data_IF_851753163460
#
_entry.id   IF_851753163460
#
_cell.length_a   1.000
_cell.length_b   1.000
_cell.length_c   1.000
_cell.angle_alpha   90.00
_cell.angle_beta   90.00
_cell.angle_gamma   90.00
#
_symmetry.space_group_name_H-M   'P 1'
#
loop_
_entity.id
_entity.type
_entity.pdbx_description
1 polymer ?
#
# COMPACT_ATOMS: atom_id res chain seq x y z
N UNK A 1 -28.01 -16.87 15.88
CA UNK A 1 -26.55 -17.14 16.12
C UNK A 1 -26.15 -17.41 14.92
N UNK A 2 -25.51 -17.02 14.17
CA UNK A 2 -24.27 -17.25 12.79
C UNK A 2 -24.75 -17.87 11.58
N UNK A 3 -24.72 -17.53 10.43
CA UNK A 3 -23.91 -17.05 9.76
C UNK A 3 -24.22 -15.84 8.71
N UNK A 4 -24.87 -14.64 8.31
CA UNK A 4 -25.70 -13.99 7.64
C UNK A 4 -25.37 -12.80 7.22
N UNK A 5 -24.14 -12.63 7.46
CA UNK A 5 -23.36 -11.04 7.24
C UNK A 5 -22.26 -11.32 6.90
N UNK A 6 -21.47 -11.07 5.68
CA UNK A 6 -20.82 -11.27 4.89
C UNK A 6 -20.36 -10.78 3.41
N UNK A 7 -22.21 -10.80 2.95
CA UNK A 7 -22.33 -10.24 1.23
C UNK A 7 -23.36 -9.03 1.39
N UNK A 8 -23.18 -8.32 1.54
CA UNK A 8 -24.12 -6.98 1.46
C UNK A 8 -22.93 -5.63 1.67
N UNK A 9 -22.49 -5.48 0.65
CA UNK A 9 -22.55 -4.21 -0.36
C UNK A 9 -21.98 -4.51 -1.85
N UNK A 10 -22.61 -4.62 -2.52
CA UNK A 10 -23.08 -4.39 -4.17
C UNK A 10 -23.60 -3.15 -4.86
N UNK A 11 -23.14 -2.39 -5.95
CA UNK A 11 -23.41 -1.50 -6.18
C UNK A 11 -23.98 -0.26 -5.40
N UNK A 12 -22.81 0.84 -5.97
CA UNK A 12 -23.42 2.57 -7.28
C UNK A 12 -22.23 2.97 -7.54
N UNK A 13 -22.30 3.31 -8.88
CA UNK A 13 -21.30 3.83 -9.55
C UNK A 13 -20.38 4.31 -9.37
N UNK A 14 -19.18 3.82 -9.58
CA UNK A 14 -17.92 5.10 -10.01
C UNK A 14 -16.70 4.00 -10.66
N UNK A 15 -15.90 4.43 -11.34
CA UNK A 15 -14.87 3.53 -11.85
C UNK A 15 -13.83 3.71 -11.16
N UNK A 16 -13.98 3.91 -9.81
CA UNK A 16 -12.70 4.14 -9.50
C UNK A 16 -11.84 3.17 -9.56
N UNK A 17 -10.86 2.84 -9.84
CA UNK A 17 -9.46 1.95 -10.08
C UNK A 17 -9.56 1.77 -8.54
N UNK A 18 -10.40 0.38 -8.74
CA UNK A 18 -10.01 -0.80 -7.22
C UNK A 18 -8.74 -0.78 -7.40
N UNK A 19 -8.25 -0.50 -5.95
CA UNK A 19 -6.63 -0.26 -5.65
C UNK A 19 -6.14 -1.85 -5.92
N UNK A 20 -5.59 -1.83 -6.64
CA UNK A 20 -5.12 -3.61 -7.26
C UNK A 20 -4.07 -4.05 -5.74
N UNK A 21 -4.84 -5.17 -4.72
CA UNK A 21 -4.24 -5.65 -3.68
C UNK A 21 -3.70 -6.96 -3.80
N UNK A 22 -2.17 -7.05 -3.48
CA UNK A 22 -2.21 -8.41 -3.12
C UNK A 22 -1.06 -9.00 -2.00
N UNK A 23 -1.55 -9.80 -2.20
CA UNK A 23 -0.28 -10.59 -1.25
C UNK A 23 0.70 -11.43 -1.33
N UNK A 24 2.11 -11.27 -0.48
CA UNK A 24 3.18 -12.18 -0.58
C UNK A 24 3.57 -12.94 0.42
N UNK A 25 3.64 -13.92 0.78
CA UNK A 25 4.06 -15.15 1.59
C UNK A 25 5.69 -15.40 1.32
N UNK A 26 6.65 -15.12 1.97
CA UNK A 26 8.05 -15.91 2.11
C UNK A 26 8.59 -16.71 3.15
N UNK A 27 8.42 -18.03 2.84
CA UNK A 27 8.80 -19.20 3.53
C UNK A 27 10.55 -19.61 3.31
N UNK A 28 11.23 -20.16 4.25
CA UNK A 28 12.27 -20.47 4.19
C UNK A 28 12.36 -22.02 3.37
N UNK A 29 13.11 -23.05 2.75
CA UNK A 29 13.06 -23.71 1.97
C UNK A 29 13.16 -25.13 2.87
N UNK A 30 13.26 -24.93 4.35
CA UNK A 30 13.71 -26.34 4.87
C UNK A 30 13.00 -26.53 6.03
N UNK A 31 12.64 -27.94 5.75
CA UNK A 31 11.53 -28.59 6.97
C UNK A 31 10.55 -27.96 8.03
N UNK A 32 11.02 -27.32 8.30
CA UNK A 32 10.28 -26.27 9.29
C UNK A 32 9.67 -25.35 8.27
N UNK A 33 8.32 -25.56 8.00
CA UNK A 33 7.24 -24.55 7.04
C UNK A 33 6.78 -23.38 7.78
N UNK A 34 7.55 -23.21 8.95
CA UNK A 34 7.60 -21.26 9.66
C UNK A 34 7.57 -20.08 8.23
N UNK A 35 6.57 -19.45 8.39
CA UNK A 35 6.68 -17.86 7.69
C UNK A 35 6.98 -17.07 8.46
N UNK A 36 8.04 -16.88 7.66
CA UNK A 36 8.93 -15.53 8.82
C UNK A 36 8.57 -14.37 7.91
N UNK A 37 7.95 -14.62 7.03
CA UNK A 37 7.82 -13.28 6.13
C UNK A 37 6.26 -12.75 5.49
N UNK A 38 5.73 -12.34 5.75
CA UNK A 38 3.92 -12.13 5.21
C UNK A 38 3.88 -10.72 4.43
N UNK A 39 3.52 -10.27 3.56
CA UNK A 39 3.55 -8.68 2.92
C UNK A 39 2.46 -8.67 2.46
N UNK A 40 1.63 -7.39 2.54
CA UNK A 40 0.75 -7.32 1.68
C UNK A 40 1.08 -5.75 0.93
N UNK A 41 0.56 -5.87 -0.34
CA UNK A 41 0.69 -4.71 -1.10
C UNK A 41 -0.52 -3.87 -1.92
N UNK A 42 -0.64 -2.78 -1.41
CA UNK A 42 -2.18 -1.64 -2.12
C UNK A 42 -1.35 -1.01 -2.87
N UNK A 43 -1.90 -0.57 -4.40
CA UNK A 43 -1.67 -0.04 -5.42
C UNK A 43 -2.46 0.88 -5.59
N UNK A 44 -2.25 2.23 -6.02
CA UNK A 44 -3.04 3.30 -6.60
C UNK A 44 -3.91 3.92 -5.08
N UNK A 45 -3.53 3.77 -3.86
CA UNK A 45 -3.99 4.16 -2.84
C UNK A 45 -4.13 5.54 -2.97
N UNK A 46 -4.98 6.29 -2.41
CA UNK A 46 -5.14 7.88 -1.61
C UNK A 46 -4.54 7.62 -0.57
N UNK A 47 -3.43 8.95 -0.69
CA UNK A 47 -2.74 9.62 0.43
C UNK A 47 -3.11 9.77 1.68
N UNK A 48 -3.07 9.87 2.72
CA UNK A 48 -3.45 10.38 4.15
C UNK A 48 -3.24 11.66 3.61
N UNK A 49 -4.33 12.28 3.82
CA UNK A 49 -4.40 14.55 3.62
C UNK A 49 -3.03 15.01 4.08
N UNK A 50 -2.60 14.37 5.23
CA UNK A 50 -1.90 15.29 5.80
C UNK A 50 -0.36 14.75 5.00
N UNK A 51 -0.25 13.59 4.59
CA UNK A 51 1.06 13.20 3.91
C UNK A 51 0.70 14.13 2.26
N UNK A 52 0.01 14.57 2.21
CA UNK A 52 -0.60 15.13 0.59
C UNK A 52 0.16 16.03 0.88
N UNK A 53 -0.10 16.93 1.87
CA UNK A 53 -0.48 18.77 2.43
C UNK A 53 1.50 18.75 2.70
N UNK A 54 2.42 17.41 3.39
CA UNK A 54 3.75 17.85 3.48
C UNK A 54 4.46 17.67 1.58
N UNK A 55 3.88 16.77 1.15
CA UNK A 55 4.33 16.81 -0.32
C UNK A 55 4.45 17.73 -1.13
N UNK A 56 3.38 17.97 -1.02
CA UNK A 56 3.51 19.39 -1.98
C UNK A 56 3.85 20.77 -1.41
N UNK A 57 4.38 20.83 -0.04
CA UNK A 57 4.99 21.59 0.76
C UNK A 57 6.58 21.77 -0.09
N UNK A 58 6.85 20.48 0.34
CA UNK A 58 8.58 19.91 -0.18
C UNK A 58 8.35 19.62 -1.48
N UNK A 59 7.93 19.80 -2.27
CA UNK A 59 7.60 19.82 -3.55
C UNK A 59 6.85 20.42 -4.58
N UNK A 60 7.06 21.61 -4.48
CA UNK A 60 6.05 22.44 -5.46
C UNK A 60 6.48 22.02 -7.06
N UNK A 61 5.16 21.88 -7.54
CA UNK A 61 5.24 21.13 -9.03
C UNK A 61 5.63 20.14 -9.47
N UNK A 62 5.50 19.28 -8.45
CA UNK A 62 5.60 17.63 -9.03
C UNK A 62 4.30 17.38 -8.22
N UNK A 63 4.02 16.28 -9.69
CA UNK A 63 2.29 15.56 -9.46
C UNK A 63 2.66 13.99 -9.17
N UNK A 64 2.20 13.60 -8.04
CA UNK A 64 2.00 12.07 -7.82
C UNK A 64 1.01 11.39 -8.99
N UNK A 65 2.13 10.62 -9.67
CA UNK A 65 1.90 9.72 -10.57
C UNK A 65 1.29 8.03 -10.37
N UNK A 66 2.17 7.71 -9.13
CA UNK A 66 1.78 6.33 -8.40
C UNK A 66 1.72 6.05 -7.16
N UNK A 67 0.83 5.39 -6.44
CA UNK A 67 1.32 5.59 -5.05
C UNK A 67 1.42 3.93 -4.85
N UNK A 68 2.21 3.48 -3.50
CA UNK A 68 1.70 1.92 -3.02
C UNK A 68 2.25 1.78 -1.69
N UNK A 69 1.29 1.26 -0.91
CA UNK A 69 1.64 1.20 0.43
C UNK A 69 1.76 -0.65 0.54
N UNK A 70 2.61 -0.57 1.23
CA UNK A 70 3.11 -2.02 2.03
C UNK A 70 2.95 -2.19 3.04
N UNK A 71 2.61 -2.84 3.62
CA UNK A 71 2.78 -3.62 5.49
C UNK A 71 3.38 -4.97 5.29
N UNK A 72 4.25 -5.07 5.69
CA UNK A 72 5.23 -6.31 6.00
C UNK A 72 5.20 -6.18 7.53
N UNK A 73 4.65 -8.01 7.68
CA UNK A 73 4.85 -8.61 9.00
C UNK A 73 5.91 -9.73 8.89
N UNK A 74 6.36 -9.53 10.23
CA UNK A 74 7.82 -10.60 10.37
C UNK A 74 7.94 -10.98 11.98
N UNK A 75 7.63 -12.46 11.92
CA UNK A 75 7.60 -13.26 12.68
C UNK A 75 8.72 -12.46 14.26
N UNK A 76 8.26 -12.63 15.09
CA UNK A 76 8.73 -11.95 16.14
C UNK A 76 9.22 -10.07 16.04
N UNK A 77 8.48 -9.64 15.00
CA UNK A 77 9.13 -8.08 14.32
C UNK A 77 8.21 -7.29 14.97
N UNK A 78 8.12 -5.96 14.99
CA UNK A 78 7.05 -5.10 14.89
C UNK A 78 6.62 -4.86 12.86
N UNK A 79 5.44 -4.68 13.01
CA UNK A 79 4.64 -4.30 11.90
C UNK A 79 5.93 -2.93 11.20
N UNK A 80 5.73 -3.41 9.74
CA UNK A 80 6.80 -2.44 8.76
C UNK A 80 5.33 -1.84 8.24
N UNK A 81 5.31 -0.73 8.22
CA UNK A 81 4.61 0.23 7.23
C UNK A 81 5.21 1.27 6.40
N UNK A 82 5.18 0.95 4.79
CA UNK A 82 6.14 2.08 4.41
C UNK A 82 4.62 2.22 2.93
N UNK A 83 4.75 3.82 2.69
CA UNK A 83 4.84 4.41 1.28
C UNK A 83 5.54 4.44 0.16
N UNK A 84 5.24 3.92 -0.69
CA UNK A 84 6.54 4.37 -1.48
C UNK A 84 5.44 5.51 -3.11
N UNK A 85 5.88 6.57 -3.01
CA UNK A 85 5.47 7.04 -3.96
C UNK A 85 6.54 7.46 -5.14
N UNK A 86 5.48 7.43 -6.48
CA UNK A 86 6.36 8.24 -7.61
C UNK A 86 5.17 9.40 -7.82
N UNK A 87 6.53 10.70 -7.87
CA UNK A 87 6.33 11.87 -8.70
C UNK A 87 6.75 12.03 -9.80
N UNK A 88 5.73 12.98 -10.33
CA UNK A 88 6.42 13.24 -12.01
C UNK A 88 6.75 14.62 -11.86
N UNK A 89 7.42 15.31 -12.79
CA UNK A 89 7.97 16.83 -13.40
C UNK A 89 8.33 16.80 -14.52
N UNK A 90 7.68 17.10 -15.33
CA UNK A 90 8.05 17.07 -16.77
C UNK A 90 8.42 15.86 -17.10
N UNK A 91 9.64 15.80 -17.65
CA UNK A 91 10.47 13.96 -18.21
C UNK A 91 11.08 13.95 -16.58
N UNK A 92 10.80 14.31 -15.66
CA UNK A 92 11.60 13.74 -14.68
C UNK A 92 10.28 12.94 -13.14
N UNK A 93 11.40 11.75 -13.25
CA UNK A 93 10.23 10.74 -12.26
C UNK A 93 11.12 10.78 -10.85
N UNK A 94 11.12 11.30 -9.63
CA UNK A 94 11.13 11.07 -8.41
C UNK A 94 10.42 10.04 -7.42
N UNK A 95 10.88 8.85 -6.62
CA UNK A 95 10.52 7.86 -5.90
C UNK A 95 10.77 8.31 -4.38
N UNK A 96 9.35 8.48 -3.89
CA UNK A 96 9.69 9.09 -2.51
C UNK A 96 9.30 7.44 -1.57
N UNK A 97 9.89 6.90 0.07
CA UNK A 97 9.48 6.09 0.40
C UNK A 97 9.62 6.78 1.81
N UNK A 98 8.58 6.72 2.65
CA UNK A 98 8.27 7.42 3.35
C UNK A 98 7.76 5.82 4.73
N UNK A 99 8.53 6.14 5.92
CA UNK A 99 7.87 4.41 6.95
C UNK A 99 7.78 5.39 7.62
N UNK A 100 6.14 4.77 8.10
CA UNK A 100 5.45 5.04 9.23
C UNK A 100 5.46 4.08 10.83
#
# INVERSE_FOLDING_TARGET
MSIAYCYLILALGTAAASPQQGKGYSQVPDRRRNILKAFEYYQDIRLPGNLIGDIHREYPGWIPDNSRYIVSYGSNKEVKKVYKLWLAKDDSRKKLKLSL
#
